data_IF_618039679464
#
_entry.id   IF_618039679464
#
_cell.length_a   1.000
_cell.length_b   1.000
_cell.length_c   1.000
_cell.angle_alpha   90.00
_cell.angle_beta   90.00
_cell.angle_gamma   90.00
#
_symmetry.space_group_name_H-M   'P 1'
#
loop_
_entity.id
_entity.type
_entity.pdbx_description
1 polymer ?
#
# COMPACT_ATOMS: atom_id res chain seq x y z
N UNK A 1 10.89 -5.41 -6.35
CA UNK A 1 10.56 -4.12 -5.77
C UNK A 1 11.80 -3.27 -5.29
N UNK A 2 11.94 -2.27 -5.11
CA UNK A 2 12.96 -1.31 -5.36
C UNK A 2 12.23 -0.08 -4.15
N UNK A 3 12.70 0.37 -3.08
CA UNK A 3 12.26 1.28 -2.56
C UNK A 3 13.28 2.62 -2.75
N UNK A 4 12.69 3.76 -2.84
CA UNK A 4 13.38 5.14 -2.94
C UNK A 4 12.82 6.27 -1.74
N UNK A 5 14.37 6.26 -0.93
CA UNK A 5 14.20 7.37 -0.11
C UNK A 5 14.68 8.82 -0.73
N UNK A 6 14.32 9.84 -1.04
CA UNK A 6 15.20 10.76 -1.31
C UNK A 6 16.00 11.54 0.08
N UNK A 7 15.80 11.44 1.15
CA UNK A 7 16.73 11.75 1.96
C UNK A 7 17.61 10.33 2.45
N UNK A 8 17.54 9.03 1.76
CA UNK A 8 17.93 7.86 2.12
C UNK A 8 17.52 7.35 3.66
N UNK A 9 17.50 6.17 3.76
CA UNK A 9 17.09 5.02 4.66
C UNK A 9 17.86 5.33 6.25
N UNK A 10 19.31 5.72 5.65
CA UNK A 10 20.15 5.85 7.09
C UNK A 10 19.97 7.37 8.05
N UNK A 11 18.88 8.07 7.74
CA UNK A 11 18.43 8.91 8.62
C UNK A 11 18.05 8.62 9.65
N UNK A 12 18.03 9.42 10.70
CA UNK A 12 18.01 9.49 12.38
C UNK A 12 16.02 9.71 12.08
N UNK A 13 15.51 8.87 13.71
CA UNK A 13 14.27 9.47 14.15
C UNK A 13 13.73 10.91 13.72
N UNK A 14 14.38 12.02 14.14
CA UNK A 14 14.45 13.37 14.05
C UNK A 14 14.31 13.21 12.72
N UNK A 15 15.04 13.52 12.04
CA UNK A 15 15.42 13.66 10.49
C UNK A 15 14.00 13.05 9.48
N UNK A 16 14.35 11.77 9.79
CA UNK A 16 12.45 11.42 9.45
C UNK A 16 11.72 12.33 9.75
N UNK A 17 11.19 12.60 10.70
CA UNK A 17 10.17 13.86 10.86
C UNK A 17 10.29 14.88 10.54
N UNK A 18 11.61 15.21 10.20
CA UNK A 18 11.47 16.61 9.57
C UNK A 18 11.37 16.81 8.43
N UNK A 19 11.84 15.76 7.45
CA UNK A 19 11.57 15.74 6.22
C UNK A 19 10.29 15.19 5.83
N UNK A 20 9.67 14.39 6.47
CA UNK A 20 7.79 14.17 6.18
C UNK A 20 7.33 15.49 6.48
N UNK A 21 7.79 16.08 7.32
CA UNK A 21 7.02 17.10 7.62
C UNK A 21 7.07 18.28 6.11
N UNK A 22 8.50 18.39 5.68
CA UNK A 22 8.79 19.36 4.45
C UNK A 22 8.10 18.83 3.33
N UNK A 23 8.56 17.17 3.02
CA UNK A 23 7.55 16.43 1.73
C UNK A 23 6.37 16.85 1.64
N UNK A 24 5.58 16.75 2.77
CA UNK A 24 3.95 17.22 2.76
C UNK A 24 3.65 18.73 2.15
N UNK A 25 4.58 19.32 2.81
CA UNK A 25 4.64 20.93 2.62
C UNK A 25 4.66 21.22 0.79
N UNK A 26 5.91 20.44 0.31
CA UNK A 26 6.35 21.06 -0.97
C UNK A 26 6.52 19.37 -2.25
N UNK A 27 5.58 19.06 -1.37
CA UNK A 27 5.03 16.90 -2.17
C UNK A 27 6.45 16.95 -3.25
N UNK A 28 7.26 16.18 -2.33
CA UNK A 28 8.86 15.98 -2.88
C UNK A 28 8.52 14.78 -3.45
N UNK A 29 7.72 13.58 -3.41
CA UNK A 29 7.84 11.86 -3.62
C UNK A 29 7.14 12.29 -4.44
N UNK A 30 5.87 13.05 -4.77
CA UNK A 30 4.43 13.27 -5.43
C UNK A 30 5.22 14.14 -6.90
N UNK A 31 5.97 14.80 -6.71
CA UNK A 31 6.74 15.20 -7.63
C UNK A 31 7.77 14.49 -8.50
N UNK A 32 8.49 13.75 -7.67
CA UNK A 32 9.87 12.86 -7.98
C UNK A 32 9.13 11.72 -8.77
N UNK A 33 7.70 10.96 -8.10
CA UNK A 33 6.84 10.19 -8.82
C UNK A 33 6.34 10.26 -9.68
N UNK A 34 6.03 11.45 -10.33
CA UNK A 34 5.40 12.07 -11.36
C UNK A 34 6.49 11.99 -12.50
N UNK A 35 7.25 12.49 -12.14
CA UNK A 35 8.87 12.80 -13.42
C UNK A 35 9.16 11.17 -13.80
N UNK A 36 9.56 10.28 -12.70
CA UNK A 36 9.09 8.99 -12.75
C UNK A 36 8.31 8.35 -14.19
N UNK A 37 7.17 8.49 -13.46
CA UNK A 37 6.66 8.01 -14.17
C UNK A 37 6.37 8.36 -15.77
N UNK A 38 6.35 9.61 -16.03
CA UNK A 38 7.00 9.96 -17.54
C UNK A 38 7.57 9.65 -18.16
N UNK A 39 9.02 9.52 -17.43
CA UNK A 39 10.51 8.91 -18.03
C UNK A 39 10.25 7.81 -18.19
N UNK A 40 9.41 6.90 -17.71
CA UNK A 40 9.65 5.47 -17.43
C UNK A 40 8.18 4.64 -17.98
N UNK A 41 7.50 5.57 -19.14
CA UNK A 41 6.06 5.24 -19.06
C UNK A 41 6.09 3.98 -20.15
N UNK A 42 7.02 3.40 -20.91
CA UNK A 42 7.18 2.29 -21.17
C UNK A 42 7.46 1.16 -20.57
N UNK A 43 8.16 1.33 -19.18
CA UNK A 43 8.51 -0.49 -18.51
C UNK A 43 7.18 -0.59 -17.59
N UNK A 44 6.35 -0.19 -17.48
CA UNK A 44 4.64 -0.52 -17.00
C UNK A 44 5.10 -0.79 -15.80
N UNK A 45 5.64 0.07 -15.05
CA UNK A 45 5.87 0.31 -13.24
C UNK A 45 4.77 0.60 -12.33
N UNK A 46 4.61 0.53 -11.48
CA UNK A 46 3.63 0.77 -10.20
C UNK A 46 4.54 1.45 -9.68
N UNK A 47 3.96 3.12 -8.58
CA UNK A 47 5.02 4.10 -7.47
C UNK A 47 3.69 4.11 -7.28
N UNK A 48 4.22 3.70 -5.29
CA UNK A 48 3.52 3.54 -3.96
C UNK A 48 4.20 4.59 -2.89
N UNK A 49 3.86 5.88 -2.94
CA UNK A 49 4.69 6.75 -2.10
C UNK A 49 3.75 6.10 -0.42
N UNK A 50 4.54 5.57 0.57
CA UNK A 50 4.55 4.97 1.68
C UNK A 50 5.41 5.47 2.96
N UNK A 51 4.86 5.74 3.69
CA UNK A 51 5.39 6.05 4.82
C UNK A 51 5.88 7.31 5.07
N UNK A 52 7.08 7.57 5.82
CA UNK A 52 7.01 9.06 5.86
C UNK A 52 8.45 9.45 5.55
N UNK A 53 9.33 8.68 4.12
CA UNK A 53 10.58 9.29 3.81
C UNK A 53 10.70 8.55 2.43
N UNK A 54 10.04 7.76 2.17
CA UNK A 54 9.77 6.59 0.82
C UNK A 54 8.93 6.65 0.25
N UNK A 55 8.99 5.65 -1.03
CA UNK A 55 8.15 5.45 -2.21
C UNK A 55 8.67 4.01 -2.76
N UNK A 56 7.57 3.38 -2.93
CA UNK A 56 8.55 1.33 -3.55
C UNK A 56 8.15 1.99 -5.14
N UNK A 57 8.60 1.22 -5.65
CA UNK A 57 8.73 1.33 -7.25
C UNK A 57 8.80 -0.46 -7.67
N UNK A 58 7.86 -0.73 -8.63
CA UNK A 58 7.71 -2.27 -8.56
C UNK A 58 6.81 -2.66 -9.73
N UNK A 59 7.19 -3.35 -10.69
CA UNK A 59 6.25 -3.94 -12.08
C UNK A 59 4.53 -4.17 -11.56
N UNK A 60 3.92 -3.40 -12.43
CA UNK A 60 2.39 -3.54 -12.45
C UNK A 60 1.75 -4.96 -11.96
N UNK A 61 0.80 -4.68 -11.16
CA UNK A 61 -0.14 -6.28 -10.54
C UNK A 61 1.25 -7.28 -9.63
N UNK A 62 2.48 -6.28 -9.27
CA UNK A 62 2.97 -6.79 -7.98
C UNK A 62 2.48 -5.92 -6.45
N UNK A 63 1.47 -5.38 -6.42
CA UNK A 63 0.27 -4.84 -5.40
C UNK A 63 0.37 -5.94 -4.30
N UNK A 64 -0.88 -6.56 -3.23
CA UNK A 64 -1.04 -7.15 -2.64
C UNK A 64 -2.04 -7.70 -3.52
N UNK A 65 -2.87 -7.86 -4.73
CA UNK A 65 -3.21 -8.70 -4.96
C UNK A 65 -2.63 -9.96 -5.22
N UNK A 66 -1.42 -9.56 -5.72
CA UNK A 66 0.19 -10.61 -6.42
C UNK A 66 -0.38 -11.82 -5.26
N UNK A 67 -0.79 -11.93 -3.93
CA UNK A 67 -0.62 -13.03 -2.85
C UNK A 67 -1.59 -14.01 -3.37
N UNK A 68 -2.67 -13.48 -4.53
CA UNK A 68 -3.81 -14.45 -4.42
C UNK A 68 -3.77 -15.47 -5.14
N UNK A 69 -2.87 -15.24 -5.99
CA UNK A 69 -2.32 -16.45 -7.08
C UNK A 69 -1.80 -17.47 -6.53
N UNK A 70 -1.43 -17.39 -5.07
CA UNK A 70 -0.79 -18.46 -3.99
C UNK A 70 -1.61 -18.84 -3.49
N UNK A 71 -3.23 -18.37 -3.30
CA UNK A 71 -3.97 -19.62 -2.64
C UNK A 71 -4.95 -19.69 -3.77
N UNK A 72 -5.42 -19.76 -4.59
CA UNK A 72 -6.48 -19.78 -5.49
C UNK A 72 -6.44 -21.05 -6.07
N UNK A 73 -5.60 -22.07 -5.50
CA UNK A 73 -5.53 -23.80 -5.39
C UNK A 73 -5.95 -24.03 -4.71
N UNK A 74 -6.26 -23.55 -3.37
CA UNK A 74 -6.83 -24.23 -2.05
C UNK A 74 -8.59 -23.86 -1.82
N UNK A 75 -9.16 -23.73 -3.19
CA UNK A 75 -10.63 -23.39 -2.63
C UNK A 75 -11.60 -23.07 -1.63
N UNK A 76 -11.17 -22.07 -1.35
CA UNK A 76 -11.65 -21.15 -0.26
C UNK A 76 -12.89 -20.50 -0.86
N UNK A 77 -14.26 -20.90 -0.10
CA UNK A 77 -15.38 -20.50 -0.74
C UNK A 77 -15.26 -19.09 -0.52
N UNK A 78 -14.71 -17.94 0.49
CA UNK A 78 -14.39 -16.83 0.42
C UNK A 78 -13.25 -16.47 0.89
N UNK A 79 -12.77 -15.33 0.60
CA UNK A 79 -11.13 -14.86 1.00
C UNK A 79 -11.24 -13.36 1.62
N UNK A 80 -11.47 -13.33 3.07
CA UNK A 80 -11.96 -11.91 3.91
C UNK A 80 -9.96 -11.40 3.84
N UNK A 81 -10.75 -9.77 3.00
CA UNK A 81 -9.15 -9.17 3.64
C UNK A 81 -9.73 -8.01 3.79
N UNK A 82 -8.49 -7.57 5.33
CA UNK A 82 -8.86 -6.52 6.22
C UNK A 82 -7.61 -5.61 6.14
N UNK A 83 -8.01 -4.41 6.10
CA UNK A 83 -7.23 -3.44 5.76
C UNK A 83 -7.54 -1.64 5.64
N UNK A 84 -6.32 -1.04 6.21
CA UNK A 84 -6.76 0.47 6.96
C UNK A 84 -6.43 1.46 5.47
N UNK A 85 -5.54 1.26 4.33
CA UNK A 85 -4.75 1.81 3.32
C UNK A 85 -6.21 1.33 2.36
N UNK A 86 -7.22 1.55 2.04
CA UNK A 86 -8.26 0.84 1.23
C UNK A 86 -8.54 2.11 0.13
N UNK A 87 -8.36 3.12 0.25
CA UNK A 87 -8.73 4.30 -0.88
C UNK A 87 -8.00 4.13 -1.79
N UNK A 88 -8.30 4.86 -2.75
CA UNK A 88 -7.33 4.89 -4.11
C UNK A 88 -6.21 5.75 -3.59
N UNK A 89 -5.37 5.14 -3.89
CA UNK A 89 -3.56 5.83 -3.51
C UNK A 89 -2.86 4.92 -2.97
N UNK A 90 -4.00 3.88 -1.65
CA UNK A 90 -3.51 3.40 -0.25
C UNK A 90 -3.12 2.06 -0.95
N UNK A 91 -2.25 1.29 -0.14
CA UNK A 91 -1.36 0.66 -0.25
C UNK A 91 -2.14 -1.03 -0.75
N UNK A 92 -3.57 -1.40 0.12
CA UNK A 92 -4.57 -2.34 -0.04
C UNK A 92 -5.28 -1.86 -0.49
N UNK A 93 -5.43 -1.24 -1.58
CA UNK A 93 -6.94 -0.40 -2.35
C UNK A 93 -6.89 -2.21 -3.58
N UNK A 94 -5.87 -1.99 -4.13
CA UNK A 94 -5.97 -3.25 -5.25
C UNK A 94 -6.34 -4.33 -4.66
N UNK A 95 -6.26 -4.83 -3.24
CA UNK A 95 -6.66 -6.13 -2.78
C UNK A 95 -7.86 -5.59 -2.23
N UNK A 96 -8.38 -5.03 -1.69
CA UNK A 96 -9.33 -4.14 -1.11
C UNK A 96 -10.83 -4.63 -2.19
N UNK A 97 -10.52 -3.90 -3.18
CA UNK A 97 -11.72 -3.88 -4.62
C UNK A 97 -11.25 -5.19 -5.43
N UNK A 98 -10.66 -6.47 -5.11
CA UNK A 98 -10.27 -7.40 -5.76
C UNK A 98 -11.81 -8.09 -5.66
N UNK A 99 -12.03 -8.20 -6.77
CA UNK A 99 -13.61 -9.64 -6.53
C UNK A 99 -12.95 -10.84 -6.45
N UNK A 100 -11.82 -11.25 -5.91
CA UNK A 100 -11.49 -12.34 -5.56
C UNK A 100 -11.06 -11.98 -3.78
N UNK A 101 -11.58 -11.65 -3.32
CA UNK A 101 -11.71 -10.92 -1.83
C UNK A 101 -13.28 -10.39 -1.46
N UNK A 102 -13.48 -10.49 -0.49
CA UNK A 102 -14.59 -9.43 0.52
C UNK A 102 -13.81 -8.43 1.61
N UNK A 103 -13.48 -7.75 1.07
CA UNK A 103 -12.65 -6.73 1.32
C UNK A 103 -13.37 -5.41 2.63
N UNK A 104 -12.88 -5.35 4.19
CA UNK A 104 -12.96 -4.90 4.85
C UNK A 104 -12.36 -3.69 5.33
N UNK A 105 -12.92 -2.70 5.34
CA UNK A 105 -12.29 -1.47 5.80
C UNK A 105 -12.32 -1.58 7.52
N UNK A 106 -10.74 -1.54 7.48
CA UNK A 106 -10.66 -1.08 9.12
C UNK A 106 -9.84 0.38 9.57
N UNK A 107 -10.52 1.01 10.62
CA UNK A 107 -9.62 2.07 10.88
C UNK A 107 -8.18 2.01 12.34
N UNK A 108 -8.25 0.65 13.36
CA UNK A 108 -7.52 0.25 14.27
C UNK A 108 -7.55 -1.25 14.32
N UNK A 109 -6.54 -1.64 14.97
CA UNK A 109 -7.06 -3.06 15.29
C UNK A 109 -7.85 -3.51 15.83
N UNK A 110 -8.22 -2.43 17.32
CA UNK A 110 -10.01 -2.92 17.89
C UNK A 110 -10.92 -3.42 16.84
N UNK A 111 -11.05 -2.53 15.86
CA UNK A 111 -11.75 -2.43 14.57
C UNK A 111 -12.24 -3.63 14.08
N UNK A 112 -10.89 -4.04 13.65
CA UNK A 112 -10.36 -5.59 13.02
C UNK A 112 -11.37 -6.31 14.17
N UNK A 113 -10.92 -6.51 15.28
CA UNK A 113 -11.63 -7.16 16.21
C UNK A 113 -13.11 -7.47 16.16
N UNK A 114 -13.43 -6.53 16.14
CA UNK A 114 -14.58 -5.82 16.35
C UNK A 114 -15.82 -6.59 14.98
N UNK A 115 -14.99 -6.50 14.26
CA UNK A 115 -15.61 -7.13 12.62
C UNK A 115 -15.45 -8.32 12.71
N UNK A 116 -14.29 -8.87 12.99
CA UNK A 116 -14.24 -10.63 13.03
C UNK A 116 -15.00 -11.17 14.36
N UNK A 117 -15.54 -10.64 15.17
CA UNK A 117 -16.14 -11.11 16.06
C UNK A 117 -17.70 -11.56 15.32
N UNK A 118 -18.57 -10.52 14.92
CA UNK A 118 -19.78 -10.29 14.03
C UNK A 118 -19.48 -11.18 13.17
N UNK A 119 -18.83 -11.07 12.19
CA UNK A 119 -18.38 -12.53 10.97
C UNK A 119 -18.49 -13.39 11.51
N UNK A 120 -17.99 -14.14 12.67
CA UNK A 120 -17.51 -15.24 13.04
C UNK A 120 -18.10 -15.27 14.40
N UNK A 121 -19.45 -15.38 15.16
CA UNK A 121 -19.53 -15.27 16.27
C UNK A 121 -19.64 -16.60 16.71
N UNK A 122 -19.48 -16.88 18.18
CA UNK A 122 -19.14 -18.11 18.80
C UNK A 122 -20.65 -18.54 19.20
#
# INVERSE_FOLDING_TARGET
MLNVSPIGRNCSQEERLAFNAMDNERQIRKKFVEILREKFADLNLSFSIGGQISFDVFPKGWDKTYCLRHVQEEKFDKIHFFGDKTDPGGNDHEIYVSEKTVGHKVTSPADTLAQLDALFPQ
#
